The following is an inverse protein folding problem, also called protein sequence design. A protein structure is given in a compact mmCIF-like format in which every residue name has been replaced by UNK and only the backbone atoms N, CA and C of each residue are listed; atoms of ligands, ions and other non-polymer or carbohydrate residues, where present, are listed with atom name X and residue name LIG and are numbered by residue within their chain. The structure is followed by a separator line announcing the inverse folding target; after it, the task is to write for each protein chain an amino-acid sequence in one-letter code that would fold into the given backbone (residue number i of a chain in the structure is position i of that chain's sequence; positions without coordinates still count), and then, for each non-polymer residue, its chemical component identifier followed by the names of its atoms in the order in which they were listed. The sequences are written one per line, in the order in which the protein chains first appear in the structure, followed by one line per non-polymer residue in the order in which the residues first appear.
data_IF_194894996242
#
_entry.id   IF_194894996242
#
_cell.length_a   1.000
_cell.length_b   1.000
_cell.length_c   1.000
_cell.angle_alpha   90.00
_cell.angle_beta   90.00
_cell.angle_gamma   90.00
#
_symmetry.space_group_name_H-M   'P 1'
#
loop_
_entity.id
_entity.type
_entity.pdbx_description
1 polymer ?
#
# COMPACT_ATOMS: atom_id res chain seq x y z
N UNK A 1 66.80 3.75 18.13
CA UNK A 1 65.24 2.63 17.71
C UNK A 1 64.41 3.51 16.86
N UNK A 2 64.43 3.66 15.66
CA UNK A 2 63.36 3.39 14.91
C UNK A 2 63.87 2.67 13.28
N UNK A 3 62.85 2.16 12.84
CA UNK A 3 61.29 2.52 12.70
C UNK A 3 60.38 1.69 12.71
N UNK A 4 58.67 1.73 13.63
CA UNK A 4 57.76 1.33 13.52
C UNK A 4 56.81 1.79 13.02
N UNK A 5 57.27 3.20 11.88
CA UNK A 5 56.43 4.16 11.45
C UNK A 5 55.70 3.45 9.96
N UNK A 6 56.44 3.16 9.25
CA UNK A 6 56.41 2.26 7.75
C UNK A 6 55.13 1.12 8.26
N UNK A 7 55.56 0.28 8.91
CA UNK A 7 54.79 -1.17 9.00
C UNK A 7 53.50 -0.47 9.61
N UNK A 8 53.27 0.18 10.66
CA UNK A 8 52.22 0.74 11.09
C UNK A 8 51.41 1.40 10.21
N UNK A 9 51.77 2.55 9.43
CA UNK A 9 51.28 2.78 8.57
C UNK A 9 50.46 2.40 7.28
N UNK A 10 51.28 1.28 6.98
CA UNK A 10 51.09 -0.03 5.96
C UNK A 10 49.27 -0.39 7.08
N UNK A 11 49.32 -1.20 7.92
CA UNK A 11 48.74 -1.85 8.74
C UNK A 11 47.15 -0.62 8.87
N UNK A 12 47.39 0.58 9.18
CA UNK A 12 46.53 1.41 9.28
C UNK A 12 45.73 1.32 7.90
N UNK A 13 46.71 1.57 7.06
CA UNK A 13 45.87 1.74 5.08
C UNK A 13 44.79 0.44 5.38
N UNK A 14 45.59 -0.70 5.41
CA UNK A 14 44.62 -2.09 5.29
C UNK A 14 43.26 -2.05 6.18
N UNK A 15 43.47 -1.41 7.51
CA UNK A 15 42.65 -1.10 8.15
C UNK A 15 41.05 -0.43 7.80
N UNK A 16 41.48 0.54 7.51
CA UNK A 16 40.97 1.81 6.52
C UNK A 16 40.08 0.76 5.38
N UNK A 17 40.87 0.37 4.78
CA UNK A 17 40.32 -0.19 3.31
C UNK A 17 39.69 -0.82 3.74
N UNK A 18 39.59 -2.12 5.13
CA UNK A 18 38.66 -2.78 5.36
C UNK A 18 37.12 -2.14 5.53
N UNK A 19 37.26 -1.17 6.68
CA UNK A 19 36.49 -0.58 7.47
C UNK A 19 35.65 0.20 6.37
N UNK A 20 36.21 0.83 5.18
CA UNK A 20 35.61 1.33 4.02
C UNK A 20 34.86 0.24 3.24
N UNK A 21 35.17 -0.76 2.94
CA UNK A 21 34.80 -2.08 2.62
C UNK A 21 33.38 -2.75 3.76
N UNK A 22 33.52 -3.01 4.48
CA UNK A 22 32.36 -2.81 5.31
C UNK A 22 31.28 -1.87 5.63
N UNK A 23 31.47 -0.72 5.79
CA UNK A 23 30.76 0.35 5.72
C UNK A 23 30.21 0.39 4.36
N UNK A 24 30.54 0.22 3.45
CA UNK A 24 30.08 0.00 1.87
C UNK A 24 29.02 -1.02 1.96
N UNK A 25 29.56 -2.52 2.13
CA UNK A 25 28.78 -3.49 1.90
C UNK A 25 27.54 -2.98 2.95
N UNK A 26 27.42 -2.79 4.72
CA UNK A 26 26.42 -2.26 5.49
C UNK A 26 25.56 -1.77 4.52
N UNK A 27 25.83 -0.52 4.06
CA UNK A 27 25.04 0.89 3.61
C UNK A 27 24.19 0.08 2.13
N UNK A 28 25.08 -0.46 1.26
CA UNK A 28 24.20 -1.12 0.55
C UNK A 28 23.04 -2.31 0.74
N UNK A 29 23.12 -3.09 1.64
CA UNK A 29 22.64 -4.10 2.23
C UNK A 29 21.30 -3.46 3.11
N UNK A 30 21.70 -2.19 3.93
CA UNK A 30 20.74 -1.38 4.39
C UNK A 30 19.50 -1.34 3.52
N UNK A 31 20.21 -0.60 2.37
CA UNK A 31 19.71 0.20 1.00
C UNK A 31 18.85 -0.83 0.54
N UNK A 32 18.87 -1.89 -0.10
CA UNK A 32 18.41 -2.98 -0.82
C UNK A 32 17.79 -3.75 0.12
N UNK A 33 17.83 -3.93 1.79
CA UNK A 33 16.44 -4.17 2.61
C UNK A 33 15.45 -3.67 2.60
N UNK A 34 15.83 -2.21 2.63
CA UNK A 34 14.98 -1.02 2.65
C UNK A 34 13.86 -1.08 1.38
N UNK A 35 14.36 -1.61 0.21
CA UNK A 35 13.53 -1.44 -1.11
C UNK A 35 13.04 -2.69 -1.27
N UNK A 36 13.13 -3.94 -0.84
CA UNK A 36 12.74 -5.07 -0.72
C UNK A 36 11.47 -4.82 0.07
N UNK A 37 11.64 -4.33 1.50
CA UNK A 37 10.86 -4.44 2.08
C UNK A 37 9.23 -3.59 1.98
N UNK A 38 10.04 -2.55 1.82
CA UNK A 38 8.37 -1.37 0.87
C UNK A 38 8.01 -1.93 -0.33
N UNK A 39 8.78 -2.62 -1.27
CA UNK A 39 8.22 -3.10 -2.63
C UNK A 39 7.22 -4.16 -2.34
N UNK A 40 7.88 -5.62 -1.59
CA UNK A 40 6.90 -6.58 -0.47
C UNK A 40 5.34 -6.34 0.01
N UNK A 41 5.32 -4.78 0.99
CA UNK A 41 4.64 -4.44 1.69
C UNK A 41 3.38 -3.68 0.86
N UNK A 42 4.02 -3.51 -0.33
CA UNK A 42 3.10 -2.57 -1.36
C UNK A 42 2.13 -4.06 -2.35
N UNK A 43 3.27 -5.03 -2.73
CA UNK A 43 2.56 -5.79 -3.44
C UNK A 43 1.35 -6.73 -2.28
N UNK A 44 1.87 -7.18 -1.60
CA UNK A 44 1.02 -7.81 -0.45
C UNK A 44 -0.51 -6.85 -0.34
N UNK A 45 -0.32 -5.49 -0.03
CA UNK A 45 -1.53 -4.64 -0.08
C UNK A 45 -2.18 -4.62 -1.54
N UNK A 46 -1.89 -4.56 -2.19
CA UNK A 46 -2.42 -4.59 -3.55
C UNK A 46 -3.00 -5.54 -3.81
N UNK A 47 -2.18 -6.86 -3.97
CA UNK A 47 -2.83 -8.39 -3.87
C UNK A 47 -4.26 -8.29 -3.26
N UNK A 48 -4.40 -7.92 -1.65
CA UNK A 48 -5.30 -7.48 -1.06
C UNK A 48 -6.47 -7.18 -1.41
N UNK A 49 -6.35 -5.97 -1.74
CA UNK A 49 -7.27 -4.91 -2.46
C UNK A 49 -7.79 -5.01 -3.73
N UNK A 50 -7.19 -6.10 -4.50
CA UNK A 50 -7.51 -6.24 -5.75
C UNK A 50 -8.31 -7.88 -5.67
N UNK A 51 -8.34 -8.57 -4.34
CA UNK A 51 -9.02 -9.51 -4.20
C UNK A 51 -10.35 -9.59 -3.65
N UNK A 52 -10.46 -8.40 -3.00
CA UNK A 52 -11.59 -7.79 -2.26
C UNK A 52 -12.43 -7.08 -3.07
N UNK A 53 -11.61 -6.41 -4.26
CA UNK A 53 -12.44 -5.64 -5.27
C UNK A 53 -12.85 -6.26 -6.65
N UNK A 54 -12.56 -7.75 -6.60
CA UNK A 54 -12.61 -9.00 -7.28
C UNK A 54 -14.16 -9.76 -7.06
N UNK A 55 -13.61 -9.66 -5.24
CA UNK A 55 -15.33 -9.95 -4.35
C UNK A 55 -16.24 -9.16 -4.56
N UNK A 56 -16.02 -8.22 -4.30
CA UNK A 56 -17.24 -7.11 -4.82
C UNK A 56 -17.29 -6.75 -5.73
N UNK A 57 -16.87 -6.60 -7.01
CA UNK A 57 -17.26 -6.81 -8.57
C UNK A 57 -18.17 -8.58 -8.86
N UNK A 58 -17.53 -9.33 -8.21
CA UNK A 58 -18.47 -10.86 -7.98
C UNK A 58 -20.26 -10.72 -7.43
N UNK A 59 -19.65 -10.02 -6.34
CA UNK A 59 -21.69 -9.50 -5.72
C UNK A 59 -22.23 -8.63 -6.41
N UNK A 60 -21.56 -7.80 -6.78
CA UNK A 60 -22.30 -6.62 -7.78
C UNK A 60 -22.90 -7.14 -9.04
N UNK A 61 -22.45 -8.38 -9.99
CA UNK A 61 -22.52 -8.73 -11.26
C UNK A 61 -23.33 -9.71 -10.86
N UNK A 62 -23.49 -11.05 -9.34
CA UNK A 62 -24.65 -11.37 -8.94
C UNK A 62 -25.90 -10.54 -8.69
N UNK A 63 -26.05 -10.10 -7.78
CA UNK A 63 -27.01 -8.98 -7.18
C UNK A 63 -28.05 -8.23 -9.08
N UNK A 64 -27.07 -7.67 -9.50
CA UNK A 64 -27.53 -7.04 -11.00
C UNK A 64 -28.42 -8.49 -11.92
N UNK A 65 -27.86 -9.56 -11.52
CA UNK A 65 -28.58 -10.56 -12.52
C UNK A 65 -29.72 -11.41 -11.89
N UNK A 66 -29.66 -11.34 -10.54
CA UNK A 66 -31.13 -11.44 -9.88
C UNK A 66 -31.49 -10.28 -9.41
N UNK A 67 -31.78 -9.16 -9.84
CA UNK A 67 -32.33 -8.08 -9.07
C UNK A 67 -32.83 -8.25 -8.24
N UNK A 68 -31.81 -8.68 -7.09
CA UNK A 68 -31.84 -8.64 -5.59
C UNK A 68 -31.60 -6.84 -5.23
N UNK A 69 -31.93 -6.59 -4.31
CA UNK A 69 -32.16 -4.95 -3.68
C UNK A 69 -30.86 -4.67 -3.21
N UNK A 70 -31.18 -3.38 -3.22
CA UNK A 70 -29.75 -1.73 -3.15
C UNK A 70 -28.57 -2.43 -2.63
N UNK A 71 -27.34 -2.79 -3.75
CA UNK A 71 -26.13 -3.66 -3.57
C UNK A 71 -25.47 -2.71 -2.36
N UNK A 72 -25.70 -1.59 -1.80
CA UNK A 72 -25.32 -0.73 -0.71
C UNK A 72 -25.21 -1.71 0.68
N UNK A 73 -26.51 -2.58 1.23
CA UNK A 73 -26.29 -3.92 2.28
C UNK A 73 -26.03 -4.56 1.97
N UNK A 74 -25.35 -5.56 1.02
CA UNK A 74 -24.55 -6.50 0.76
C UNK A 74 -23.27 -5.93 0.99
N UNK A 75 -22.47 -4.73 0.22
CA UNK A 75 -21.48 -4.12 0.64
C UNK A 75 -20.84 -4.35 2.36
N UNK A 76 -21.86 -3.34 3.32
CA UNK A 76 -21.93 -3.38 4.56
C UNK A 76 -21.69 -4.31 4.89
N UNK A 77 -22.56 -5.34 4.65
CA UNK A 77 -22.69 -7.05 5.28
C UNK A 77 -20.75 -7.65 5.37
N UNK A 78 -20.65 -7.45 4.09
CA UNK A 78 -19.61 -8.20 4.00
C UNK A 78 -18.47 -7.60 4.87
N UNK A 79 -17.94 -6.58 4.39
CA UNK A 79 -17.09 -5.53 5.23
C UNK A 79 -16.55 -6.36 7.13
N UNK A 80 -18.43 -6.38 7.43
CA UNK A 80 -17.89 -6.51 9.15
C UNK A 80 -17.05 -7.97 9.35
N UNK A 81 -16.97 -8.73 7.85
CA UNK A 81 -15.78 -9.80 8.31
C UNK A 81 -14.26 -9.82 7.89
N UNK A 82 -14.14 -8.68 6.93
CA UNK A 82 -12.76 -8.36 6.72
C UNK A 82 -12.19 -7.44 7.70
N UNK A 83 -11.62 -8.66 8.57
CA UNK A 83 -10.52 -7.96 9.30
C UNK A 83 -9.10 -7.32 9.48
N UNK A 84 -8.88 -6.32 7.88
CA UNK A 84 -8.11 -5.71 8.34
C UNK A 84 -8.75 -4.13 7.59
N UNK A 85 -7.94 -2.96 7.86
CA UNK A 85 -8.50 -1.22 7.34
C UNK A 85 -8.55 -1.52 6.04
N UNK A 86 -10.20 -1.75 5.45
CA UNK A 86 -10.10 -1.78 4.12
C UNK A 86 -11.79 -0.20 4.16
N UNK A 87 -11.84 0.55 3.43
CA UNK A 87 -12.30 1.33 2.99
C UNK A 87 -13.08 1.33 1.55
N UNK A 88 -14.73 1.08 1.01
CA UNK A 88 -15.46 0.99 -0.22
C UNK A 88 -15.75 2.71 -0.69
N UNK A 89 -15.59 3.20 -1.30
CA UNK A 89 -15.71 4.68 -2.27
C UNK A 89 -16.59 4.47 -3.54
N UNK A 90 -17.84 5.13 -3.21
CA UNK A 90 -18.64 5.66 -4.56
C UNK A 90 -17.71 6.40 -4.86
N UNK A 91 -17.55 5.55 -6.87
CA UNK A 91 -16.78 6.56 -7.87
C UNK A 91 -17.26 7.69 -8.17
N UNK A 92 -18.53 8.05 -8.39
CA UNK A 92 -18.85 8.92 -8.49
C UNK A 92 -19.15 10.20 -7.77
N UNK A 93 -19.22 10.24 -6.00
CA UNK A 93 -19.21 10.61 -5.25
C UNK A 93 -18.32 10.88 -4.67
N UNK A 94 -17.17 10.15 -4.51
CA UNK A 94 -15.98 9.78 -4.06
C UNK A 94 -16.34 9.41 -2.28
N UNK A 95 -17.61 9.81 -2.26
CA UNK A 95 -18.32 9.55 -0.59
C UNK A 95 -17.85 7.68 -0.46
N UNK A 96 -17.58 7.64 0.67
CA UNK A 96 -17.38 6.26 1.61
C UNK A 96 -18.90 5.48 2.28
N UNK A 97 -19.46 4.00 1.15
CA UNK A 97 -20.45 3.43 1.13
C UNK A 97 -20.22 2.41 2.15
N UNK A 98 -18.85 1.99 2.45
CA UNK A 98 -18.94 0.96 3.42
C UNK A 98 -17.05 0.95 4.21
N UNK A 99 -16.98 0.17 4.99
CA UNK A 99 -16.10 0.13 5.72
C UNK A 99 -15.82 -0.36 6.91
N UNK A 100 -14.77 -1.38 7.12
CA UNK A 100 -14.44 -2.14 8.18
C UNK A 100 -14.15 -1.19 9.66
N UNK A 101 -14.46 -2.00 10.61
CA UNK A 101 -14.59 -1.26 12.13
C UNK A 101 -12.90 -1.50 12.48
N UNK A 102 -12.09 -1.63 11.69
CA UNK A 102 -10.67 -1.61 12.05
C UNK A 102 -10.07 -0.37 11.78
N UNK A 103 -10.87 0.25 10.84
CA UNK A 103 -10.39 2.07 10.53
C UNK A 103 -10.70 2.54 12.06
N UNK A 104 -9.85 3.08 12.53
CA UNK A 104 -9.51 4.02 13.86
C UNK A 104 -10.48 5.13 13.78
N UNK A 105 -11.69 5.13 14.37
CA UNK A 105 -12.05 6.60 13.96
C UNK A 105 -12.29 7.73 12.74
N UNK A 106 -10.82 7.71 11.88
CA UNK A 106 -10.77 8.31 10.81
C UNK A 106 -10.85 7.24 9.39
N UNK A 107 -11.78 7.91 8.64
CA UNK A 107 -12.42 7.73 7.23
C UNK A 107 -10.90 7.95 6.35
N UNK A 108 -10.42 6.85 5.40
CA UNK A 108 -8.84 7.17 4.37
C UNK A 108 -9.93 8.24 3.54
N UNK A 109 -8.90 9.51 3.46
CA UNK A 109 -8.96 10.40 2.44
C UNK A 109 -9.03 9.69 1.34
N UNK A 110 -10.05 10.30 0.06
CA UNK A 110 -9.62 10.37 -1.71
C UNK A 110 -9.19 11.33 -1.87
N UNK A 111 -8.12 11.11 -2.58
CA UNK A 111 -7.01 12.46 -3.37
C UNK A 111 -8.17 12.48 -4.78
N UNK A 112 -8.15 13.29 -5.17
CA UNK A 112 -8.43 13.54 -6.55
C UNK A 112 -7.67 12.87 -7.79
N UNK A 113 -6.12 13.38 -7.38
CA UNK A 113 -5.66 12.15 -8.37
C UNK A 113 -5.44 10.95 -8.56
N UNK A 114 -5.78 10.27 -6.95
CA UNK A 114 -5.95 8.91 -7.04
C UNK A 114 -7.16 8.40 -7.40
N UNK A 115 -8.01 8.96 -7.64
CA UNK A 115 -10.03 8.91 -8.10
C UNK A 115 -9.71 9.18 -9.95
N UNK A 116 -9.31 10.65 -9.99
CA UNK A 116 -9.08 10.38 -11.63
C UNK A 116 -8.13 9.14 -11.88
N UNK A 117 -6.92 8.89 -11.57
CA UNK A 117 -6.14 7.42 -12.10
C UNK A 117 -7.09 6.65 -12.40
N UNK A 118 -7.64 6.08 -11.09
CA UNK A 118 -8.58 4.83 -10.68
C UNK A 118 -9.78 4.95 -11.81
N UNK A 119 -10.43 5.93 -12.35
CA UNK A 119 -11.10 6.12 -12.80
C UNK A 119 -10.92 6.27 -14.34
N UNK A 120 -9.34 7.14 -15.08
CA UNK A 120 -9.16 7.08 -16.16
C UNK A 120 -8.45 6.65 -16.87
N UNK A 121 -7.33 4.99 -15.96
CA UNK A 121 -6.31 3.83 -16.14
C UNK A 121 -6.44 3.77 -17.29
N UNK A 122 -6.11 3.78 -18.67
CA UNK A 122 -6.76 2.55 -19.37
C UNK A 122 -5.95 1.08 -19.16
N UNK A 123 -4.86 0.45 -18.45
CA UNK A 123 -4.98 -0.50 -18.20
C UNK A 123 -4.84 -0.83 -16.78
N UNK A 124 -5.33 -1.61 -16.08
CA UNK A 124 -5.22 -2.00 -14.83
C UNK A 124 -4.62 -1.97 -13.31
N UNK A 125 -2.92 -1.79 -14.17
CA UNK A 125 -2.10 -1.47 -13.39
C UNK A 125 -1.74 0.36 -13.21
N UNK A 126 -2.68 0.36 -14.26
CA UNK A 126 -2.36 2.26 -14.67
C UNK A 126 -3.51 3.06 -13.51
N UNK A 127 -4.63 2.15 -12.94
CA UNK A 127 -5.49 2.56 -12.31
C UNK A 127 -5.15 2.25 -10.70
N UNK A 128 -4.15 1.16 -10.02
CA UNK A 128 -3.80 1.28 -9.05
C UNK A 128 -2.55 2.41 -8.66
N UNK A 129 -3.21 3.08 -7.62
CA UNK A 129 -2.70 3.90 -6.68
C UNK A 129 -2.44 3.92 -5.51
N UNK A 130 -1.02 4.19 -5.28
CA UNK A 130 -0.71 4.04 -4.06
C UNK A 130 -0.38 5.77 -3.84
N UNK A 131 -0.56 5.73 -2.49
CA UNK A 131 -0.30 7.12 -1.59
C UNK A 131 -0.01 6.78 0.00
N UNK A 132 1.29 7.64 0.36
CA UNK A 132 1.87 7.63 1.97
C UNK A 132 1.07 8.66 2.26
N UNK A 133 0.42 8.33 4.00
CA UNK A 133 -0.65 9.98 4.06
C UNK A 133 0.07 9.60 5.29
N UNK A 134 1.11 10.69 6.13
CA UNK A 134 0.90 11.64 7.41
C UNK A 134 0.43 12.00 8.65
N UNK A 135 -0.52 12.17 8.35
CA UNK A 135 -1.64 12.63 8.36
C UNK A 135 -2.83 12.15 9.14
N UNK A 136 -3.06 10.91 9.13
CA UNK A 136 -3.97 9.79 9.61
C UNK A 136 -3.91 9.06 10.94
N UNK A 137 -2.76 9.56 11.84
CA UNK A 137 -2.48 8.86 13.19
C UNK A 137 -0.88 9.82 13.62
N UNK A 138 -0.41 9.20 14.73
CA UNK A 138 0.87 9.33 15.13
C UNK A 138 2.11 8.84 14.44
N UNK A 139 1.87 7.70 12.80
CA UNK A 139 2.41 7.30 12.03
C UNK A 139 2.39 7.44 10.78
N UNK A 140 3.19 7.46 9.69
CA UNK A 140 2.60 6.94 8.46
C UNK A 140 2.11 5.66 8.08
N UNK A 141 1.20 5.89 6.76
CA UNK A 141 -0.19 4.65 6.76
C UNK A 141 0.02 5.39 4.74
N UNK A 142 0.26 3.36 4.75
CA UNK A 142 0.53 3.49 3.12
C UNK A 142 -0.80 3.33 3.01
N UNK A 143 -1.86 3.48 1.89
CA UNK A 143 -3.18 3.56 1.17
C UNK A 143 -2.91 3.21 -0.41
N UNK A 144 -3.62 2.14 -0.38
CA UNK A 144 -3.87 1.79 -2.10
C UNK A 144 -5.09 1.83 -2.34
N UNK A 145 -5.54 2.42 -3.74
CA UNK A 145 -6.72 2.64 -4.24
C UNK A 145 -6.47 1.24 -5.77
N UNK A 146 -7.87 0.79 -5.55
CA UNK A 146 -8.08 0.06 -6.88
C UNK A 146 -9.59 -0.22 -6.95
N UNK A 147 -9.80 0.05 -8.22
CA UNK A 147 -10.97 0.44 -9.37
C UNK A 147 -11.74 -1.24 -8.79
N UNK A 148 -13.08 -0.96 -8.67
CA UNK A 148 -14.22 -2.27 -8.76
C UNK A 148 -14.51 -1.97 -10.44
N UNK A 149 -14.35 -2.78 -11.28
CA UNK A 149 -14.48 -2.77 -12.41
C UNK A 149 -15.82 -4.04 -12.94
N UNK A 150 -16.86 -3.43 -13.14
CA UNK A 150 -18.30 -4.30 -13.65
C UNK A 150 -18.63 -3.78 -15.30
N UNK A 151 -17.71 -4.65 -16.17
CA UNK A 151 -17.97 -4.25 -17.14
C UNK A 151 -16.90 -3.22 -17.57
N UNK A 152 -17.74 -2.22 -18.59
CA UNK A 152 -17.04 -1.10 -18.61
C UNK A 152 -17.32 0.41 -17.83
N UNK A 153 -17.96 -0.03 -16.53
CA UNK A 153 -17.83 0.88 -15.80
C UNK A 153 -17.09 0.48 -14.32
N UNK A 154 -16.80 1.57 -13.45
CA UNK A 154 -16.58 1.48 -12.65
C UNK A 154 -16.70 1.89 -11.35
N UNK A 155 -17.98 1.35 -10.98
CA UNK A 155 -18.92 2.10 -9.68
C UNK A 155 -18.86 1.80 -8.50
N UNK A 156 -17.70 1.42 -8.21
CA UNK A 156 -16.89 1.68 -6.95
C UNK A 156 -15.36 1.68 -6.70
N UNK A 157 -14.61 2.23 -5.64
CA UNK A 157 -12.75 2.37 -5.34
C UNK A 157 -12.85 1.82 -4.22
N UNK A 158 -12.02 0.51 -4.70
CA UNK A 158 -11.33 -0.02 -2.88
C UNK A 158 -10.35 0.44 -2.49
N UNK A 159 -10.33 1.15 -1.10
CA UNK A 159 -9.32 1.42 -0.69
C UNK A 159 -8.58 0.37 0.82
N UNK A 160 -7.64 -0.03 0.47
CA UNK A 160 -6.56 -0.60 1.78
C UNK A 160 -5.56 0.30 2.22
N UNK A 161 -5.07 0.10 3.54
CA UNK A 161 -4.84 0.69 4.23
C UNK A 161 -3.54 0.11 5.30
N UNK A 162 -2.38 -0.11 5.10
CA UNK A 162 -1.33 -0.30 6.24
C UNK A 162 -0.51 0.45 7.06
N UNK A 163 -0.17 0.77 8.20
CA UNK A 163 0.38 1.34 8.77
C UNK A 163 1.84 0.77 8.25
N UNK A 164 2.87 1.72 8.02
CA UNK A 164 4.84 1.65 8.04
C UNK A 164 5.27 1.08 9.26
N UNK A 165 4.60 0.93 10.40
CA UNK A 165 5.09 0.25 11.76
C UNK A 165 6.39 -0.45 11.19
N UNK A 166 8.04 0.06 11.63
CA UNK A 166 8.76 -1.31 11.38
C UNK A 166 9.64 -1.08 10.31
N UNK A 167 9.25 -0.08 8.82
CA UNK A 167 9.75 -0.06 7.65
C UNK A 167 10.54 1.40 7.73
N UNK A 168 9.90 2.15 8.30
CA UNK A 168 10.98 3.45 8.54
C UNK A 168 11.86 3.33 9.74
N UNK A 169 12.98 2.85 9.65
CA UNK A 169 13.78 3.45 10.76
C UNK A 169 15.54 3.32 10.06
#
# INVERSE_FOLDING_TARGET
MKPRSLRARLALWHAGLLAVTLVALASTTLWLLRGFLTSRADAGLQAYAEAVAATIATDLYRASVERAGAPRDLLRREMQEWGRQVQVVDAETGLPVAWTDGLASQKLPLTLEARVRALSGRRMADRVTFETRTDLGERPVRIVTVPVIQGERVPYLVQAAVSLEGIEG
#
